data_IF_222341891043
#
_entry.id   IF_222341891043
#
_cell.length_a   1.000
_cell.length_b   1.000
_cell.length_c   1.000
_cell.angle_alpha   90.00
_cell.angle_beta   90.00
_cell.angle_gamma   90.00
#
_symmetry.space_group_name_H-M   'P 1'
#
loop_
_entity.id
_entity.type
_entity.pdbx_description
1 polymer ?
#
# COMPACT_ATOMS: atom_id res chain seq x y z
N UNK A 1 -12.96 -4.87 -11.10
CA UNK A 1 -11.94 -4.81 -10.70
C UNK A 1 -12.85 -6.61 -9.32
N UNK A 2 -12.14 -7.42 -9.59
CA UNK A 2 -12.59 -8.32 -8.54
C UNK A 2 -11.45 -8.52 -7.68
N UNK A 3 -12.38 -7.85 -6.48
CA UNK A 3 -11.84 -7.70 -5.54
C UNK A 3 -12.44 -9.27 -4.60
N UNK A 4 -10.82 -9.75 -3.80
CA UNK A 4 -10.93 -11.20 -3.49
C UNK A 4 -11.68 -11.45 -2.45
N UNK A 5 -11.47 -10.18 -1.22
CA UNK A 5 -12.41 -9.85 -0.06
C UNK A 5 -12.84 -8.92 0.44
N UNK A 6 -13.19 -8.44 1.92
CA UNK A 6 -13.59 -7.35 2.20
C UNK A 6 -12.78 -6.75 3.09
N UNK A 7 -11.38 -6.80 2.99
CA UNK A 7 -10.42 -6.15 3.87
C UNK A 7 -9.53 -5.41 3.70
N UNK A 8 -8.93 -4.09 3.96
CA UNK A 8 -8.52 -3.06 3.71
C UNK A 8 -7.70 -2.85 4.49
N UNK A 9 -6.07 -3.07 3.62
CA UNK A 9 -4.90 -2.54 4.85
C UNK A 9 -4.51 -1.12 4.86
N UNK A 10 -4.68 -0.65 5.90
CA UNK A 10 -4.77 0.93 6.43
C UNK A 10 -3.12 0.31 6.50
N UNK A 11 -2.30 1.41 5.54
CA UNK A 11 -0.86 1.37 5.94
C UNK A 11 -0.42 2.59 6.15
N UNK A 12 -0.22 3.17 7.27
CA UNK A 12 0.11 4.37 7.95
C UNK A 12 1.17 3.58 8.42
N UNK A 13 2.45 4.00 7.69
CA UNK A 13 3.94 3.86 7.72
C UNK A 13 4.47 4.97 7.20
N UNK A 14 5.99 5.00 7.75
CA UNK A 14 6.49 6.37 7.58
C UNK A 14 7.60 6.72 6.34
N UNK A 15 8.02 5.26 6.36
CA UNK A 15 8.97 5.09 4.61
C UNK A 15 8.57 4.20 3.44
N UNK A 16 9.16 4.32 2.23
CA UNK A 16 8.92 3.60 1.47
C UNK A 16 9.31 2.24 1.30
N UNK A 17 10.19 1.54 2.08
CA UNK A 17 10.95 0.44 2.01
C UNK A 17 10.06 0.17 3.52
N UNK A 18 9.62 0.18 4.27
CA UNK A 18 8.52 -0.20 5.61
C UNK A 18 7.07 -0.58 4.60
N UNK A 19 6.28 0.51 3.69
CA UNK A 19 5.74 0.40 3.24
C UNK A 19 5.51 -0.67 2.12
N UNK A 20 6.77 -0.92 1.34
CA UNK A 20 7.10 -2.47 0.16
C UNK A 20 6.99 -3.77 1.02
N UNK A 21 7.54 -3.40 2.38
CA UNK A 21 7.77 -4.71 2.71
C UNK A 21 6.52 -5.32 3.05
N UNK A 22 5.65 -4.48 4.18
CA UNK A 22 4.30 -5.31 4.45
C UNK A 22 3.52 -5.75 3.45
N UNK A 23 3.49 -5.15 2.28
CA UNK A 23 2.52 -4.86 0.88
C UNK A 23 3.11 -6.72 0.39
N UNK A 24 4.36 -6.58 0.38
CA UNK A 24 4.72 -7.76 -0.42
C UNK A 24 4.31 -8.97 0.44
N UNK A 25 4.71 -9.51 2.22
CA UNK A 25 4.08 -9.97 3.02
C UNK A 25 3.15 -10.43 3.19
N UNK A 26 2.33 -9.41 2.66
CA UNK A 26 0.46 -10.02 2.87
C UNK A 26 -0.17 -9.91 1.71
N UNK A 27 0.23 -9.56 0.43
CA UNK A 27 -0.40 -9.36 -1.12
C UNK A 27 -1.38 -10.26 -1.32
N UNK A 28 -0.76 -11.87 -1.45
CA UNK A 28 -1.55 -13.18 -1.44
C UNK A 28 -3.34 -13.00 -0.79
N UNK A 29 -3.61 -12.35 0.24
CA UNK A 29 -4.12 -12.22 1.53
C UNK A 29 -5.45 -10.69 1.13
N UNK A 30 -5.44 -10.02 0.25
CA UNK A 30 -5.82 -8.47 -0.10
C UNK A 30 -5.70 -7.92 -1.13
N UNK A 31 -6.50 -7.53 -1.39
CA UNK A 31 -6.67 -6.03 -3.24
C UNK A 31 -6.84 -4.91 -2.83
N UNK A 32 -6.89 -4.44 -1.81
CA UNK A 32 -7.49 -3.31 -0.96
C UNK A 32 -6.53 -2.38 -0.19
N UNK A 33 -5.44 -1.55 -0.32
CA UNK A 33 -4.52 -0.88 0.44
C UNK A 33 -4.91 0.09 0.36
N UNK A 34 -5.24 1.15 1.47
CA UNK A 34 -5.59 2.33 2.01
C UNK A 34 -4.07 3.22 2.35
N UNK A 35 -3.68 4.06 1.56
CA UNK A 35 -2.08 4.93 1.44
C UNK A 35 -2.16 5.42 2.88
N UNK A 36 -1.85 5.99 4.21
CA UNK A 36 -2.07 6.69 5.47
C UNK A 36 -0.98 8.38 4.73
N UNK A 37 -1.35 9.40 5.22
CA UNK A 37 -0.65 10.50 5.05
C UNK A 37 0.67 10.60 5.50
N UNK A 38 1.29 9.48 6.62
CA UNK A 38 2.45 9.56 6.92
C UNK A 38 3.41 9.24 5.86
N UNK A 39 3.15 8.77 5.11
CA UNK A 39 3.65 7.65 4.14
C UNK A 39 3.75 8.91 2.86
N UNK A 40 2.53 9.27 2.56
CA UNK A 40 2.77 10.48 1.74
C UNK A 40 3.01 11.78 1.85
N UNK A 41 3.15 11.89 2.77
CA UNK A 41 4.33 13.48 3.48
C UNK A 41 5.41 13.02 3.68
N UNK A 42 6.09 11.58 3.97
CA UNK A 42 7.52 11.46 3.82
C UNK A 42 7.79 11.02 2.41
N UNK A 43 7.38 10.37 1.85
CA UNK A 43 7.47 10.20 -0.23
C UNK A 43 7.11 11.07 -0.85
N UNK A 44 6.23 11.88 -0.89
CA UNK A 44 5.16 12.41 -1.26
C UNK A 44 4.03 11.90 -2.29
N UNK A 45 3.32 12.41 -3.63
CA UNK A 45 2.50 11.59 -3.82
C UNK A 45 3.26 10.41 -4.79
N UNK A 46 4.08 10.35 -5.73
CA UNK A 46 5.06 9.33 -6.26
C UNK A 46 4.55 8.39 -5.47
N UNK A 47 4.72 7.92 -4.28
CA UNK A 47 4.56 6.37 -3.59
C UNK A 47 3.35 5.98 -3.72
N UNK A 48 2.35 6.92 -4.47
CA UNK A 48 0.89 5.89 -4.72
C UNK A 48 1.17 5.66 -6.25
N UNK A 49 1.66 6.12 -7.27
CA UNK A 49 2.03 5.38 -8.36
C UNK A 49 3.19 4.07 -8.34
N UNK A 50 4.02 3.98 -7.61
CA UNK A 50 4.82 3.13 -7.05
C UNK A 50 4.31 2.17 -6.49
N UNK A 51 3.24 1.91 -5.67
CA UNK A 51 2.49 0.89 -4.87
C UNK A 51 1.51 0.51 -5.70
N UNK A 52 0.75 1.38 -6.53
CA UNK A 52 0.01 0.79 -7.42
C UNK A 52 0.68 -0.17 -9.00
N UNK A 53 1.76 0.77 -9.32
CA UNK A 53 2.20 -0.30 -10.11
C UNK A 53 3.20 -1.46 -9.71
N UNK A 54 3.27 -1.60 -8.54
CA UNK A 54 3.58 -2.79 -7.61
C UNK A 54 2.52 -4.01 -6.99
N UNK A 55 1.69 -3.45 -6.99
CA UNK A 55 0.65 -4.08 -5.76
C UNK A 55 -0.72 -4.11 -6.51
N UNK A 56 -0.77 -2.95 -7.51
CA UNK A 56 -2.48 -2.75 -8.62
C UNK A 56 -2.67 -3.52 -9.94
#
# INVERSE_FOLDING_TARGET
MNIKNNLILALDVGSESEAIEICDSIKEYIDTIKIGYPLALAEGLEIINKLKDKFG
#
